data_IF_783630717070
#
_entry.id   IF_783630717070
#
_cell.length_a   1.000
_cell.length_b   1.000
_cell.length_c   1.000
_cell.angle_alpha   90.00
_cell.angle_beta   90.00
_cell.angle_gamma   90.00
#
_symmetry.space_group_name_H-M   'P 1'
#
loop_
_entity.id
_entity.type
_entity.pdbx_description
1 polymer ?
#
# COMPACT_ATOMS: atom_id res chain seq x y z
N UNK A 1 -13.56 -2.83 1.60
CA UNK A 1 -13.23 -1.99 0.58
C UNK A 1 -13.89 -2.96 -0.82
N UNK A 2 -13.91 -1.92 -2.03
CA UNK A 2 -14.97 -2.81 -3.23
C UNK A 2 -13.52 -3.56 -4.40
N UNK A 3 -12.55 -3.04 -4.33
CA UNK A 3 -11.28 -3.01 -4.98
C UNK A 3 -10.43 -4.35 -4.23
N UNK A 4 -10.25 -4.55 -3.22
CA UNK A 4 -9.92 -5.43 -2.48
C UNK A 4 -10.61 -7.27 -2.56
N UNK A 5 -11.75 -6.82 -2.70
CA UNK A 5 -12.95 -7.79 -2.64
C UNK A 5 -12.62 -8.23 -3.84
N UNK A 6 -12.80 -7.36 -5.16
CA UNK A 6 -12.97 -7.33 -6.46
C UNK A 6 -11.33 -8.31 -6.75
N UNK A 7 -10.25 -7.86 -6.62
CA UNK A 7 -9.00 -8.47 -6.71
C UNK A 7 -8.79 -9.61 -5.77
N UNK A 8 -9.41 -10.01 -4.98
CA UNK A 8 -9.30 -11.47 -4.24
C UNK A 8 -10.78 -12.73 -4.39
N UNK A 9 -11.68 -11.55 -5.66
CA UNK A 9 -12.49 -12.50 -6.28
C UNK A 9 -11.95 -12.82 -7.94
N UNK A 10 -11.23 -12.42 -8.19
CA UNK A 10 -11.11 -12.51 -9.54
C UNK A 10 -9.16 -13.48 -9.36
N UNK A 11 -8.89 -13.94 -8.03
CA UNK A 11 -7.99 -14.68 -7.62
C UNK A 11 -6.72 -14.09 -8.27
N UNK A 12 -6.54 -12.74 -8.20
CA UNK A 12 -5.28 -12.56 -8.42
C UNK A 12 -4.31 -12.27 -6.99
N UNK A 13 -3.33 -12.33 -7.39
CA UNK A 13 -2.02 -12.68 -6.54
C UNK A 13 -2.30 -10.71 -6.09
N UNK A 14 -2.32 -10.62 -4.46
CA UNK A 14 -1.74 -9.43 -4.06
C UNK A 14 -0.28 -9.77 -3.29
N UNK A 15 0.44 -8.32 -4.02
CA UNK A 15 1.78 -8.14 -3.19
C UNK A 15 2.03 -6.86 -2.42
N UNK A 16 2.46 -6.48 -1.38
CA UNK A 16 2.70 -5.52 -0.82
C UNK A 16 3.88 -5.40 0.61
N UNK A 17 4.65 -4.39 0.79
CA UNK A 17 5.60 -3.87 1.18
C UNK A 17 4.76 -4.62 2.62
N UNK A 18 6.42 -4.90 3.69
CA UNK A 18 6.02 -5.15 5.24
C UNK A 18 5.30 -3.96 5.75
N UNK A 19 5.68 -2.48 5.26
CA UNK A 19 4.86 -1.36 5.35
C UNK A 19 3.92 -0.92 5.72
N UNK A 20 3.07 -1.81 4.49
CA UNK A 20 1.49 -2.11 4.74
C UNK A 20 0.89 -2.12 6.02
N UNK A 21 1.10 -2.70 6.90
CA UNK A 21 1.08 -3.78 8.23
C UNK A 21 0.53 -2.21 9.12
N UNK A 22 2.44 -1.52 8.78
CA UNK A 22 2.48 -0.52 9.85
C UNK A 22 1.63 0.71 9.81
N UNK A 23 1.22 1.16 8.11
CA UNK A 23 1.11 2.20 8.30
C UNK A 23 -0.90 2.26 8.19
N UNK A 24 -1.25 0.80 8.11
CA UNK A 24 -2.78 0.75 8.40
C UNK A 24 -2.87 0.53 9.80
N UNK A 25 -2.13 -0.24 11.07
CA UNK A 25 -1.81 -0.02 11.95
C UNK A 25 -2.13 0.87 12.81
N UNK A 26 -0.86 2.07 12.11
CA UNK A 26 -0.86 3.51 12.49
C UNK A 26 -1.90 4.18 12.24
N UNK A 27 -2.83 4.10 11.17
CA UNK A 27 -3.81 4.90 11.28
C UNK A 27 -5.24 4.00 12.01
N UNK A 28 -5.18 3.27 12.05
CA UNK A 28 -6.32 2.62 12.91
C UNK A 28 -5.80 3.22 14.29
N UNK A 29 -4.72 3.24 14.91
CA UNK A 29 -4.68 4.23 16.46
C UNK A 29 -4.57 5.62 16.47
N UNK A 30 -4.79 6.29 14.72
CA UNK A 30 -4.72 7.53 14.92
C UNK A 30 -5.93 7.76 14.53
N UNK A 31 -6.89 7.01 14.26
CA UNK A 31 -8.55 6.76 14.27
C UNK A 31 -9.47 6.75 15.91
N UNK A 32 -8.89 5.84 16.30
CA UNK A 32 -8.95 6.14 18.23
C UNK A 32 -9.12 7.11 18.84
N UNK A 33 -7.49 8.03 18.06
CA UNK A 33 -7.16 9.41 19.19
C UNK A 33 -7.91 10.32 18.75
N UNK A 34 -8.15 9.91 17.56
CA UNK A 34 -9.40 11.08 16.70
C UNK A 34 -11.11 10.58 16.91
N UNK A 35 -11.06 9.71 17.60
CA UNK A 35 -12.74 9.47 17.96
C UNK A 35 -13.31 9.28 16.79
N UNK A 36 -12.68 9.16 15.47
CA UNK A 36 -13.40 8.29 14.57
C UNK A 36 -13.98 6.61 15.14
N UNK A 37 -13.10 5.80 15.41
CA UNK A 37 -14.03 4.79 15.61
C UNK A 37 -13.72 4.48 17.59
N UNK A 38 -14.26 3.62 18.06
CA UNK A 38 -14.03 3.12 19.07
C UNK A 38 -12.48 1.86 18.99
N UNK A 39 -12.21 1.46 20.26
CA UNK A 39 -10.65 1.20 20.66
C UNK A 39 -11.22 -0.44 20.43
N UNK A 40 -12.10 -1.04 20.59
CA UNK A 40 -12.59 -2.20 19.91
C UNK A 40 -13.11 -2.71 18.32
N UNK A 41 -13.47 -2.20 17.85
CA UNK A 41 -13.47 -1.59 16.09
C UNK A 41 -11.97 -1.76 15.93
N UNK A 42 -11.07 -0.96 16.13
CA UNK A 42 -9.64 -1.06 15.84
C UNK A 42 -9.28 -2.34 15.61
N UNK A 43 -9.25 -3.04 17.02
CA UNK A 43 -8.46 -4.03 17.54
C UNK A 43 -9.66 -5.11 16.53
N UNK A 44 -10.99 -4.88 16.49
CA UNK A 44 -10.84 -5.71 15.55
C UNK A 44 -10.89 -5.82 13.85
N UNK A 45 -10.37 -4.43 13.44
CA UNK A 45 -10.05 -4.09 12.45
C UNK A 45 -8.82 -4.34 12.12
N UNK A 46 -7.69 -4.71 12.83
CA UNK A 46 -6.15 -4.75 13.14
C UNK A 46 -6.35 -6.55 13.00
N UNK A 47 -7.66 -7.09 13.71
CA UNK A 47 -7.23 -8.92 13.46
C UNK A 47 -7.61 -8.93 12.06
N UNK A 48 -8.27 -8.23 11.54
CA UNK A 48 -8.72 -8.61 9.56
C UNK A 48 -7.26 -8.25 8.56
N UNK A 49 -6.48 -6.90 9.14
CA UNK A 49 -5.45 -6.65 8.69
C UNK A 49 -4.42 -7.92 8.58
N UNK A 50 -4.51 -8.31 10.11
CA UNK A 50 -3.57 -9.55 10.03
C UNK A 50 -3.59 -10.79 9.32
N UNK A 51 -4.81 -10.85 8.67
CA UNK A 51 -5.38 -11.71 7.85
C UNK A 51 -5.76 -11.80 6.39
N UNK A 52 -5.09 -10.57 6.47
CA UNK A 52 -5.16 -10.61 4.52
C UNK A 52 -4.42 -11.05 3.66
N UNK A 53 -5.44 -11.48 2.79
CA UNK A 53 -4.29 -12.50 1.62
C UNK A 53 -3.68 -12.02 0.60
N UNK A 54 -2.62 -10.95 1.36
CA UNK A 54 -1.70 -10.50 0.71
C UNK A 54 -0.10 -10.55 1.24
N UNK A 55 0.53 -11.39 0.13
CA UNK A 55 2.09 -11.41 0.12
C UNK A 55 2.68 -10.57 0.67
N UNK A 56 3.12 -10.52 1.80
CA UNK A 56 4.18 -9.30 2.38
C UNK A 56 5.71 -9.59 2.06
N UNK A 57 6.15 -8.79 1.53
CA UNK A 57 7.77 -8.56 0.92
C UNK A 57 8.37 -8.17 1.92
N UNK A 58 9.67 -8.26 1.98
CA UNK A 58 10.23 -7.56 3.03
C UNK A 58 11.27 -6.18 2.23
N UNK A 59 10.80 -4.87 3.52
CA UNK A 59 11.00 -3.94 2.81
C UNK A 59 12.53 -3.70 2.49
N UNK A 60 13.25 -4.23 3.38
CA UNK A 60 15.06 -4.15 2.94
C UNK A 60 15.29 -4.64 1.74
N UNK A 61 14.68 -5.26 1.28
CA UNK A 61 14.94 -5.89 -0.13
C UNK A 61 14.40 -5.06 -1.08
N UNK A 62 13.31 -3.73 -1.36
CA UNK A 62 13.49 -2.85 -2.07
C UNK A 62 13.61 -1.48 -1.90
N UNK A 63 14.53 -1.21 -0.92
CA UNK A 63 14.61 -0.16 -0.36
C UNK A 63 15.99 0.77 -0.77
N UNK A 64 16.78 0.17 -1.39
CA UNK A 64 18.12 1.09 -2.47
C UNK A 64 17.35 1.25 -3.73
N UNK A 65 16.09 0.52 -4.10
CA UNK A 65 15.66 1.15 -5.75
C UNK A 65 14.61 2.02 -4.75
N UNK A 66 13.73 1.97 -3.66
CA UNK A 66 13.01 2.48 -3.53
C UNK A 66 13.20 4.14 -2.92
N UNK A 67 14.80 4.11 -2.88
CA UNK A 67 15.69 5.67 -2.62
C UNK A 67 15.68 5.89 -3.73
N UNK A 68 15.85 5.36 -5.02
CA UNK A 68 16.58 5.70 -6.35
C UNK A 68 15.14 6.29 -6.87
N UNK A 69 14.48 5.48 -7.06
CA UNK A 69 12.68 6.19 -7.17
C UNK A 69 12.72 7.67 -6.37
N UNK A 70 12.60 7.24 -5.11
CA UNK A 70 12.46 9.00 -4.26
C UNK A 70 13.15 10.09 -5.14
N UNK A 71 14.72 9.96 -5.47
CA UNK A 71 15.30 11.18 -5.90
C UNK A 71 14.44 11.37 -7.09
N UNK A 72 14.46 9.91 -7.85
CA UNK A 72 14.09 10.28 -9.35
C UNK A 72 12.89 11.02 -10.00
N UNK A 73 12.19 11.23 -9.19
CA UNK A 73 10.61 11.42 -8.96
C UNK A 73 10.36 12.71 -7.77
N UNK A 74 11.17 14.16 -7.93
CA UNK A 74 10.71 14.83 -7.24
C UNK A 74 11.34 14.95 -5.49
N UNK A 75 12.40 13.71 -5.14
CA UNK A 75 12.42 13.61 -4.06
C UNK A 75 11.37 12.98 -2.98
N UNK A 76 10.52 12.35 -4.14
CA UNK A 76 9.39 11.93 -3.53
C UNK A 76 9.52 11.30 -1.86
N UNK A 77 8.34 10.71 -1.01
CA UNK A 77 8.81 10.29 0.37
C UNK A 77 9.18 8.46 -0.03
N UNK A 78 10.52 8.02 0.70
CA UNK A 78 10.95 6.35 0.29
C UNK A 78 9.53 5.58 0.74
N UNK A 79 8.67 5.90 1.49
CA UNK A 79 7.84 4.97 2.37
C UNK A 79 6.96 4.82 0.77
N UNK A 80 6.55 5.84 0.30
CA UNK A 80 5.64 5.57 -0.78
C UNK A 80 6.26 4.75 -2.24
N UNK A 81 7.69 5.33 -2.52
CA UNK A 81 7.85 4.52 -3.53
C UNK A 81 8.42 3.34 -3.47
N UNK A 82 8.45 2.92 -2.16
CA UNK A 82 8.26 1.40 -1.37
C UNK A 82 7.44 0.68 -1.99
N UNK A 83 6.16 0.82 -2.16
CA UNK A 83 5.03 0.42 -2.69
C UNK A 83 5.31 0.63 -4.52
N UNK A 84 6.09 1.34 -5.03
CA UNK A 84 6.16 1.19 -6.29
C UNK A 84 7.28 0.19 -6.73
N UNK A 85 8.56 0.30 -6.18
CA UNK A 85 9.85 -0.84 -6.22
C UNK A 85 9.28 -2.11 -5.74
N UNK A 86 8.45 -1.86 -5.05
CA UNK A 86 7.63 -3.45 -4.58
C UNK A 86 7.09 -4.26 -6.05
N UNK A 87 5.98 -3.36 -6.67
CA UNK A 87 5.18 -3.23 -7.92
C UNK A 87 5.89 -4.15 -9.42
N UNK A 88 6.99 -3.11 -9.18
CA UNK A 88 7.89 -3.02 -10.15
C UNK A 88 8.70 -4.43 -10.22
N UNK A 89 8.66 -4.89 -8.72
CA UNK A 89 10.31 -5.91 -9.21
C UNK A 89 9.52 -7.16 -9.58
N UNK A 90 7.74 -7.08 -8.58
CA UNK A 90 6.83 -8.25 -9.52
C UNK A 90 6.53 -8.40 -10.41
N UNK A 91 6.64 -7.00 -11.22
CA UNK A 91 6.44 -7.52 -12.55
C UNK A 91 4.76 -6.98 -12.90
N UNK A 92 4.06 -6.55 -11.07
CA UNK A 92 2.51 -6.08 -11.23
C UNK A 92 2.25 -4.51 -11.20
N UNK A 93 0.98 -4.72 -11.50
CA UNK A 93 0.20 -3.07 -11.27
C UNK A 93 0.52 -2.57 -9.92
N UNK A 94 0.80 -1.36 -9.87
CA UNK A 94 0.55 -0.64 -8.49
C UNK A 94 -0.61 0.06 -8.45
N UNK A 95 -1.43 -0.32 -7.44
CA UNK A 95 -3.16 0.50 -7.04
C UNK A 95 -2.46 1.22 -6.25
N UNK A 96 -2.93 2.32 -6.27
CA UNK A 96 -3.00 3.84 -4.98
C UNK A 96 -4.35 4.22 -5.21
N UNK A 97 -4.77 4.88 -3.86
CA UNK A 97 -5.61 5.89 -3.79
C UNK A 97 -5.46 7.01 -3.38
N UNK A 98 -3.26 7.05 -3.04
CA UNK A 98 -3.03 8.72 -3.37
C UNK A 98 -2.95 9.13 -4.43
N UNK A 99 -3.74 10.43 -4.80
CA UNK A 99 -3.31 11.47 -5.99
C UNK A 99 -2.04 11.91 -6.47
N UNK A 100 -1.61 12.28 -5.50
CA UNK A 100 0.22 13.06 -5.77
C UNK A 100 0.76 11.43 -6.21
N UNK A 101 0.54 10.36 -5.41
CA UNK A 101 1.51 9.14 -6.72
C UNK A 101 0.95 9.46 -7.53
N UNK A 102 0.16 9.29 -7.59
CA UNK A 102 -0.70 9.03 -9.04
C UNK A 102 -0.26 10.32 -10.20
N UNK A 103 -0.32 11.57 -9.79
CA UNK A 103 -0.04 12.66 -10.35
C UNK A 103 1.63 12.30 -10.96
N UNK A 104 2.76 11.78 -10.22
CA UNK A 104 3.86 11.93 -10.43
C UNK A 104 4.31 10.46 -11.03
N UNK A 105 3.35 9.32 -10.95
CA UNK A 105 3.75 7.78 -11.20
C UNK A 105 2.90 7.48 -12.46
N UNK A 106 1.75 8.43 -12.75
CA UNK A 106 0.69 7.92 -13.31
C UNK A 106 0.59 7.90 -15.01
N UNK A 107 2.12 8.48 -15.50
CA UNK A 107 2.78 8.08 -16.68
C UNK A 107 3.30 6.57 -16.63
N UNK A 108 3.56 6.27 -15.83
CA UNK A 108 3.93 4.50 -15.84
C UNK A 108 2.44 3.55 -16.15
N UNK A 109 2.60 3.10 -17.36
CA UNK A 109 1.51 2.09 -17.31
C UNK A 109 0.90 0.56 -16.59
N UNK A 110 2.00 0.78 -15.74
CA UNK A 110 1.71 0.35 -14.54
C UNK A 110 0.88 0.70 -13.25
N UNK A 111 0.69 1.69 -13.00
CA UNK A 111 0.30 2.85 -11.87
C UNK A 111 -1.12 3.07 -12.33
N UNK A 112 -2.10 2.52 -11.14
CA UNK A 112 -3.44 2.53 -11.52
C UNK A 112 -4.25 2.82 -10.26
N UNK A 113 -5.34 4.05 -10.00
CA UNK A 113 -6.76 4.18 -9.29
C UNK A 113 -7.41 2.89 -9.15
N UNK A 114 -7.42 2.67 -7.78
CA UNK A 114 -8.60 1.49 -7.65
C UNK A 114 -9.63 1.45 -8.26
N UNK A 115 -10.17 0.24 -8.67
CA UNK A 115 -11.59 0.26 -9.45
C UNK A 115 -12.53 0.29 -8.57
N UNK A 116 -13.70 1.16 -9.28
CA UNK A 116 -15.06 0.93 -8.59
C UNK A 116 -15.61 0.10 -8.57
#
# INVERSE_FOLDING_TARGET
>A
MKTLQQLTRANDSLVAPELLYVECASALVAGVRRNRWTGIDADAAYGLLMRLPVKSVSDRRHLDRAWELSRRYDNHPVYDMLYAATAEAAGMVLITADETLLERLGNLGWVRRPGV
#
